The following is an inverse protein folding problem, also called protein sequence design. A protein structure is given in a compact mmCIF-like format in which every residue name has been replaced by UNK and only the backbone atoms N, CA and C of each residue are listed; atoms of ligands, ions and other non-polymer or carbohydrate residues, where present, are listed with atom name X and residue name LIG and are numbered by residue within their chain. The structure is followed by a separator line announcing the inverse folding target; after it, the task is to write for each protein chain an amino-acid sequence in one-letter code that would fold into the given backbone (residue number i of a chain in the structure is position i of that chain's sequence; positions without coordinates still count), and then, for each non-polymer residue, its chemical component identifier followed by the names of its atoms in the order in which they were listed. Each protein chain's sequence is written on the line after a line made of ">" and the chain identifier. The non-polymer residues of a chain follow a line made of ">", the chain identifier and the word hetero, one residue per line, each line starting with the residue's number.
data_IF_852515442736
#
_entry.id   IF_852515442736
#
_cell.length_a   1.000
_cell.length_b   1.000
_cell.length_c   1.000
_cell.angle_alpha   90.00
_cell.angle_beta   90.00
_cell.angle_gamma   90.00
#
_symmetry.space_group_name_H-M   'P 1'
#
loop_
_entity.id
_entity.type
_entity.pdbx_description
1 polymer ?
#
# COMPACT_ATOMS: atom_id res chain seq x y z
N UNK A 1 -11.68 -5.62 1.84
CA UNK A 1 -11.97 -4.21 0.64
C UNK A 1 -10.71 -3.94 0.08
N UNK A 2 -10.03 -5.11 -0.34
CA UNK A 2 -8.93 -4.98 -1.23
C UNK A 2 -9.20 -4.42 -3.17
N UNK A 3 -9.86 -4.83 -3.68
CA UNK A 3 -10.37 -4.92 -5.14
C UNK A 3 -10.95 -3.00 -5.38
N UNK A 4 -11.97 -2.94 -4.32
CA UNK A 4 -12.18 -1.50 -4.16
C UNK A 4 -10.83 -0.40 -4.21
N UNK A 5 -10.24 -0.70 -3.04
CA UNK A 5 -9.11 0.07 -3.06
C UNK A 5 -8.40 0.66 -4.28
N UNK A 6 -7.58 -0.90 -4.77
CA UNK A 6 -6.69 -0.68 -5.99
C UNK A 6 -7.65 -0.19 -6.90
N UNK A 7 -8.98 -0.21 -7.77
CA UNK A 7 -9.32 -0.20 -8.51
C UNK A 7 -9.92 1.78 -8.66
N UNK A 8 -10.01 2.39 -7.34
CA UNK A 8 -10.69 3.17 -7.05
C UNK A 8 -8.97 4.16 -7.16
N UNK A 9 -7.91 3.78 -6.82
CA UNK A 9 -6.54 4.24 -6.85
C UNK A 9 -6.54 4.46 -8.55
N UNK A 10 -6.25 3.42 -8.81
CA UNK A 10 -5.59 3.48 -10.26
C UNK A 10 -7.19 4.06 -11.06
N UNK A 11 -8.08 4.30 -10.61
CA UNK A 11 -9.38 5.14 -11.85
C UNK A 11 -8.41 6.79 -11.46
N UNK A 12 -8.19 6.99 -10.26
CA UNK A 12 -8.14 8.69 -9.85
C UNK A 12 -6.46 8.77 -10.58
N UNK A 13 -5.69 7.93 -10.47
CA UNK A 13 -4.39 8.31 -11.49
C UNK A 13 -4.64 7.94 -12.48
N UNK A 14 -5.32 7.18 -13.69
CA UNK A 14 -5.60 7.34 -14.68
C UNK A 14 -6.38 8.80 -15.43
N UNK A 15 -7.01 9.36 -14.32
CA UNK A 15 -8.21 10.43 -14.33
C UNK A 15 -6.71 11.78 -14.40
N UNK A 16 -6.27 11.85 -13.77
CA UNK A 16 -5.23 13.08 -13.42
C UNK A 16 -4.23 12.29 -14.48
N UNK A 17 -3.69 11.45 -15.03
CA UNK A 17 -2.83 11.48 -16.46
C UNK A 17 -3.73 11.76 -17.42
N UNK A 18 -5.10 11.59 -17.85
CA UNK A 18 -6.13 12.49 -18.49
C UNK A 18 -5.73 13.93 -18.76
N UNK A 19 -6.22 14.38 -17.04
CA UNK A 19 -6.29 15.28 -17.35
C UNK A 19 -5.23 16.14 -17.92
N UNK A 20 -4.00 16.05 -17.75
CA UNK A 20 -2.58 16.84 -18.34
C UNK A 20 -2.28 18.48 -17.53
N UNK A 21 -3.77 18.59 -16.73
CA UNK A 21 -3.30 19.99 -15.77
C UNK A 21 -2.81 19.58 -14.46
N UNK A 22 -2.82 18.52 -13.95
CA UNK A 22 -2.60 17.94 -12.63
C UNK A 22 -1.08 17.58 -13.10
N UNK A 23 -0.18 18.22 -11.83
CA UNK A 23 1.45 18.14 -12.51
C UNK A 23 1.98 17.28 -10.99
N UNK A 24 1.10 17.18 -9.66
CA UNK A 24 1.78 15.74 -8.66
C UNK A 24 0.59 15.35 -8.48
N UNK A 25 0.96 14.04 -7.78
CA UNK A 25 -0.67 13.36 -7.04
C UNK A 25 0.36 12.57 -5.76
N UNK A 26 -0.30 13.12 -4.55
CA UNK A 26 0.07 12.44 -3.34
C UNK A 26 -0.65 11.65 -3.06
N UNK A 27 -0.40 10.48 -2.56
CA UNK A 27 -1.19 9.21 -2.37
C UNK A 27 -1.21 8.87 -0.71
N UNK A 28 -1.88 8.85 0.50
CA UNK A 28 -2.12 8.85 1.38
C UNK A 28 -1.85 7.35 1.56
N UNK A 29 -0.87 6.59 1.64
CA UNK A 29 -0.87 5.15 2.14
C UNK A 29 -1.10 5.18 3.56
N UNK A 30 -0.57 3.56 3.97
CA UNK A 30 -0.57 3.94 5.66
C UNK A 30 0.87 3.05 6.18
N UNK A 31 1.34 2.94 7.61
CA UNK A 31 2.33 2.51 7.88
C UNK A 31 2.52 0.83 7.46
N UNK A 32 0.96 0.61 7.35
CA UNK A 32 0.31 -0.89 7.34
C UNK A 32 1.32 -1.38 6.00
N UNK A 33 1.28 -0.77 4.78
CA UNK A 33 2.24 -0.78 3.62
C UNK A 33 3.30 -1.50 3.96
N UNK A 34 4.01 -1.55 5.01
CA UNK A 34 5.88 -1.69 5.34
C UNK A 34 6.11 -2.41 6.63
N UNK A 35 4.83 -2.15 7.40
CA UNK A 35 5.08 -2.96 9.00
C UNK A 35 4.85 -4.46 9.16
N UNK A 36 3.87 -4.84 8.57
CA UNK A 36 2.80 -5.99 8.63
C UNK A 36 3.90 -7.21 7.92
N UNK A 37 4.56 -7.80 9.01
CA UNK A 37 5.49 -8.88 8.19
C UNK A 37 5.75 -9.54 9.21
N UNK A 38 6.51 -10.80 8.98
CA UNK A 38 6.47 -11.81 9.64
C UNK A 38 7.98 -11.24 10.08
N UNK A 39 8.08 -10.35 11.05
CA UNK A 39 9.42 -9.31 11.25
C UNK A 39 10.30 -10.91 12.20
N UNK A 40 11.35 -10.88 11.73
CA UNK A 40 12.81 -11.52 12.20
C UNK A 40 13.09 -10.85 13.31
N UNK A 41 12.52 -10.80 14.51
CA UNK A 41 13.01 -10.19 15.86
C UNK A 41 13.18 -9.08 16.01
N UNK A 42 13.92 -8.48 17.42
CA UNK A 42 13.82 -6.71 18.02
C UNK A 42 14.70 -6.45 17.56
N UNK A 43 14.56 -5.51 16.52
CA UNK A 43 15.46 -4.51 16.01
C UNK A 43 15.47 -3.57 14.26
N UNK A 44 14.24 -4.59 14.04
CA UNK A 44 14.40 -4.20 11.93
C UNK A 44 13.73 -2.97 12.48
N UNK A 45 14.66 -2.26 11.72
CA UNK A 45 14.52 -0.65 11.18
C UNK A 45 13.80 -0.74 10.09
N UNK A 46 12.57 0.00 9.57
CA UNK A 46 11.68 0.20 8.68
C UNK A 46 11.97 1.81 7.92
N UNK A 47 12.54 1.53 6.67
CA UNK A 47 12.42 2.99 5.64
C UNK A 47 11.83 2.67 4.28
N UNK A 48 11.58 3.74 3.17
CA UNK A 48 10.85 3.75 2.26
C UNK A 48 11.13 2.49 1.42
N UNK A 49 11.98 1.41 1.64
CA UNK A 49 12.38 0.51 0.53
C UNK A 49 12.09 -1.02 1.11
N UNK A 50 11.25 -1.05 2.09
CA UNK A 50 10.19 -1.89 2.82
C UNK A 50 8.78 -2.00 2.36
N UNK A 51 8.77 -3.19 2.06
CA UNK A 51 7.27 -3.64 1.79
C UNK A 51 6.69 -5.25 2.63
N UNK A 52 5.17 -4.96 3.01
CA UNK A 52 5.06 -5.77 3.31
C UNK A 52 4.64 -7.18 2.29
N UNK A 53 5.03 -8.29 2.90
CA UNK A 53 5.01 -9.55 2.71
C UNK A 53 3.04 -9.65 1.95
N UNK A 54 2.78 -9.87 0.35
CA UNK A 54 1.42 -10.13 0.02
C UNK A 54 1.10 -11.42 0.03
N UNK A 55 1.65 -12.41 -0.17
CA UNK A 55 1.21 -13.67 0.03
C UNK A 55 1.18 -13.69 1.62
N UNK A 56 1.99 -13.46 2.32
CA UNK A 56 1.43 -13.27 4.06
C UNK A 56 0.50 -12.92 4.65
N UNK A 57 0.38 -12.03 4.40
CA UNK A 57 -0.92 -10.66 4.07
C UNK A 57 -2.27 -11.71 3.71
N UNK A 58 -2.11 -12.19 2.60
CA UNK A 58 -2.93 -12.82 2.21
C UNK A 58 -3.88 -13.82 2.63
N UNK A 59 -2.67 -14.40 2.94
CA UNK A 59 -2.90 -16.05 4.06
C UNK A 59 -3.06 -15.97 5.59
N UNK A 60 -2.74 -14.63 6.13
CA UNK A 60 -3.00 -14.44 7.70
C UNK A 60 -4.49 -13.97 7.75
N UNK A 61 -4.59 -13.18 6.48
CA UNK A 61 -6.16 -12.31 7.16
C UNK A 61 -5.90 -11.49 8.03
N UNK A 62 -4.86 -10.51 8.60
CA UNK A 62 -5.19 -9.59 9.80
C UNK A 62 -6.40 -9.18 9.97
N UNK A 63 -6.45 -9.31 11.14
CA UNK A 63 -8.13 -8.49 12.08
C UNK A 63 -8.40 -7.21 11.44
N UNK A 64 -9.44 -6.47 10.52
CA UNK A 64 -10.25 -5.89 9.80
C UNK A 64 -9.58 -5.87 8.36
N UNK A 65 -8.87 -7.18 7.82
CA UNK A 65 -8.95 -7.40 6.56
C UNK A 65 -9.77 -8.07 5.73
#
# INVERSE_FOLDING_TARGET
>A
MIKPAIQGVLNVLKACARAKSVKRVVLTSSAAAVSINTLNGTGSVIDESNWTDVEFLSTAKPPTW
#
